data_IF_964233264217
#
_entry.id   IF_964233264217
#
_cell.length_a   1.000
_cell.length_b   1.000
_cell.length_c   1.000
_cell.angle_alpha   90.00
_cell.angle_beta   90.00
_cell.angle_gamma   90.00
#
_symmetry.space_group_name_H-M   'P 1'
#
loop_
_entity.id
_entity.type
_entity.pdbx_description
1 polymer ?
#
# COMPACT_ATOMS: atom_id res chain seq x y z
N UNK A 1 47.80 21.50 -7.00
CA UNK A 1 46.40 21.04 -6.27
C UNK A 1 45.52 20.61 -7.04
N UNK A 2 45.02 19.41 -7.18
CA UNK A 2 43.99 18.13 -7.84
C UNK A 2 42.84 19.42 -8.11
N UNK A 3 42.09 19.34 -9.27
CA UNK A 3 41.33 19.92 -9.61
C UNK A 3 39.74 18.82 -9.10
N UNK A 4 38.95 19.01 -8.59
CA UNK A 4 38.09 18.35 -7.61
C UNK A 4 38.07 17.90 -8.88
N UNK A 5 37.67 16.44 -8.89
CA UNK A 5 36.88 15.60 -10.22
C UNK A 5 35.26 15.77 -10.09
N UNK A 6 34.72 16.27 -10.95
CA UNK A 6 33.57 16.79 -11.33
C UNK A 6 33.09 14.84 -11.13
N UNK A 7 32.06 14.62 -10.19
CA UNK A 7 31.44 13.55 -9.82
C UNK A 7 30.06 13.82 -11.33
N UNK A 8 30.04 13.25 -11.90
CA UNK A 8 29.19 13.62 -12.93
C UNK A 8 27.60 13.15 -12.07
N UNK A 9 26.87 13.98 -12.00
CA UNK A 9 25.44 14.09 -11.80
C UNK A 9 24.63 13.16 -12.52
N UNK A 10 24.63 12.02 -11.75
CA UNK A 10 23.61 10.77 -12.83
C UNK A 10 22.72 11.99 -13.37
N UNK A 11 21.47 11.34 -13.86
CA UNK A 11 20.51 11.82 -14.70
C UNK A 11 19.25 11.70 -13.36
N UNK A 12 19.61 10.85 -12.28
CA UNK A 12 18.45 10.80 -11.97
C UNK A 12 18.91 11.71 -10.42
N UNK A 13 20.28 12.11 -10.65
CA UNK A 13 20.09 13.12 -9.34
C UNK A 13 19.86 14.91 -10.08
N UNK A 14 20.05 15.12 -11.07
CA UNK A 14 19.62 16.26 -11.46
C UNK A 14 17.77 16.02 -11.74
N UNK A 15 16.95 14.72 -12.10
CA UNK A 15 15.70 14.89 -11.61
C UNK A 15 15.24 14.91 -10.24
N UNK A 16 15.85 14.63 -9.36
CA UNK A 16 15.94 14.75 -8.07
C UNK A 16 15.81 16.23 -7.28
N UNK A 17 16.99 16.59 -7.90
CA UNK A 17 17.21 18.10 -7.38
C UNK A 17 16.19 19.05 -8.27
N UNK A 18 15.38 18.95 -8.90
CA UNK A 18 14.19 19.70 -10.02
C UNK A 18 12.89 19.51 -8.89
N UNK A 19 13.04 17.77 -8.08
CA UNK A 19 11.28 18.04 -7.52
C UNK A 19 11.70 17.56 -5.98
N UNK A 20 12.05 18.51 -5.41
CA UNK A 20 12.86 18.55 -3.59
C UNK A 20 11.59 17.62 -2.89
N UNK A 21 10.36 17.56 -3.53
CA UNK A 21 9.19 16.84 -2.75
C UNK A 21 9.41 14.87 -3.28
N UNK A 22 10.00 14.96 -4.32
CA UNK A 22 10.47 13.24 -4.11
C UNK A 22 11.43 12.75 -2.65
N UNK A 23 12.14 13.64 -2.83
CA UNK A 23 13.59 13.72 -1.83
C UNK A 23 12.93 13.86 -0.40
N UNK A 24 11.47 13.72 -0.07
CA UNK A 24 10.98 14.27 1.46
C UNK A 24 10.41 12.99 1.71
N UNK A 25 10.69 12.06 1.72
CA UNK A 25 9.90 11.17 2.13
C UNK A 25 8.18 11.04 1.27
N UNK A 26 7.68 11.24 0.25
CA UNK A 26 6.43 10.79 -0.04
C UNK A 26 5.44 9.66 0.16
N UNK A 27 6.61 8.71 0.07
CA UNK A 27 6.09 6.90 0.77
C UNK A 27 5.28 6.95 1.99
N UNK A 28 5.55 7.35 2.87
CA UNK A 28 5.07 7.46 4.30
C UNK A 28 3.48 7.82 4.09
N UNK A 29 3.27 8.88 3.04
CA UNK A 29 1.75 9.52 3.11
C UNK A 29 1.59 8.71 1.89
N UNK A 30 1.47 8.19 0.95
CA UNK A 30 0.87 7.39 -0.16
C UNK A 30 0.49 6.27 0.83
N UNK A 31 1.33 5.27 1.41
CA UNK A 31 0.66 4.17 2.08
C UNK A 31 -0.46 3.56 2.94
N UNK A 32 -0.58 5.02 3.89
CA UNK A 32 -2.27 5.55 4.10
C UNK A 32 -2.99 4.97 3.75
N UNK A 33 -3.04 5.43 2.19
CA UNK A 33 -4.12 5.13 1.30
C UNK A 33 -4.66 3.81 1.40
N UNK A 34 -3.67 2.81 0.72
CA UNK A 34 -4.00 1.44 1.16
C UNK A 34 -4.47 0.95 2.42
N UNK A 35 -3.72 1.29 3.59
CA UNK A 35 -4.79 1.01 4.90
C UNK A 35 -5.61 1.65 5.09
N UNK A 36 -5.44 2.55 5.04
CA UNK A 36 -7.28 3.43 5.34
C UNK A 36 -8.43 2.63 5.04
N UNK A 37 -8.25 2.49 3.57
CA UNK A 37 -9.26 1.88 2.67
C UNK A 37 -9.80 0.80 2.66
N UNK A 38 -8.55 -0.12 2.76
CA UNK A 38 -8.88 -1.47 2.86
C UNK A 38 -9.66 -2.00 4.62
N UNK A 39 -8.94 -1.04 5.77
CA UNK A 39 -9.36 -1.49 6.99
C UNK A 39 -10.89 -0.69 6.81
N UNK A 40 -10.98 0.25 6.03
CA UNK A 40 -12.33 1.14 6.14
C UNK A 40 -13.36 0.15 5.61
N UNK A 41 -12.68 -0.56 4.52
CA UNK A 41 -13.85 -1.67 4.20
C UNK A 41 -14.18 -2.82 4.92
N UNK A 42 -13.47 -2.97 6.28
CA UNK A 42 -13.68 -3.95 6.77
C UNK A 42 -14.79 -3.76 7.97
N UNK A 43 -14.66 -2.44 8.43
CA UNK A 43 -15.47 -1.57 9.07
C UNK A 43 -16.88 -1.83 8.02
N UNK A 44 -16.83 -0.81 7.43
CA UNK A 44 -18.27 -0.67 6.44
C UNK A 44 -18.90 -1.71 6.37
N UNK A 45 -18.21 -3.11 5.95
CA UNK A 45 -18.92 -4.17 5.73
C UNK A 45 -19.82 -4.90 7.60
N UNK A 46 -18.43 -4.60 8.29
CA UNK A 46 -19.27 -5.21 9.85
C UNK A 46 -20.44 -4.34 10.25
N UNK A 47 -20.39 -2.93 9.49
CA UNK A 47 -21.25 -2.28 9.74
C UNK A 47 -22.71 -2.30 9.08
N UNK A 48 -22.20 -3.06 8.09
CA UNK A 48 -23.47 -3.01 7.07
C UNK A 48 -24.02 -4.39 7.45
N UNK A 49 -23.62 -5.58 8.15
CA UNK A 49 -23.89 -6.81 8.71
C UNK A 49 -24.86 -6.79 10.57
N UNK A 50 -24.30 -5.58 10.73
CA UNK A 50 -25.13 -5.36 12.12
C UNK A 50 -26.27 -4.02 11.78
N UNK A 51 -26.28 -3.42 10.55
CA UNK A 51 -27.37 -2.56 10.20
C UNK A 51 -28.29 -2.97 9.14
N UNK A 52 -27.92 -3.97 8.18
CA UNK A 52 -28.39 -3.97 7.20
C UNK A 52 -29.00 -2.91 5.92
N UNK A 53 -28.04 -1.52 5.97
CA UNK A 53 -28.31 -0.88 5.36
C UNK A 53 -27.08 -1.60 4.07
N UNK A 54 -27.59 -1.47 3.06
CA UNK A 54 -27.03 -1.85 1.75
C UNK A 54 -26.14 -0.50 1.31
N UNK A 55 -26.47 0.61 1.92
CA UNK A 55 -25.25 1.91 1.26
C UNK A 55 -24.09 1.26 1.18
N UNK A 56 -23.72 0.86 2.85
CA UNK A 56 -22.74 0.69 3.29
C UNK A 56 -22.03 -0.26 3.05
N UNK A 57 -22.34 -1.68 2.72
CA UNK A 57 -22.18 -2.48 1.56
C UNK A 57 -21.09 -2.03 -0.02
N UNK A 58 -21.96 -1.18 -0.70
CA UNK A 58 -21.62 -0.45 -1.76
C UNK A 58 -20.37 0.32 -1.54
N UNK A 59 -20.43 0.80 0.10
CA UNK A 59 -19.05 1.50 0.04
C UNK A 59 -18.10 0.70 0.78
N UNK A 60 -18.23 -0.11 1.05
CA UNK A 60 -17.48 -1.19 1.42
C UNK A 60 -16.84 -1.56 0.14
N UNK A 61 -17.49 -1.94 -0.76
CA UNK A 61 -16.83 -2.69 -2.04
C UNK A 61 -16.22 -1.44 -2.74
N UNK A 62 -16.29 0.10 -2.79
CA UNK A 62 -15.79 1.17 -3.28
C UNK A 62 -14.66 1.70 -2.63
N UNK A 63 -14.62 1.28 -1.04
CA UNK A 63 -13.01 1.50 -0.32
C UNK A 63 -11.89 0.21 -0.96
N UNK A 64 -12.65 -1.02 -0.95
CA UNK A 64 -11.57 -2.18 -1.56
C UNK A 64 -11.37 -1.71 -2.66
N UNK A 65 -11.84 -1.43 -3.50
CA UNK A 65 -11.71 -0.96 -4.94
C UNK A 65 -10.39 -0.13 -4.85
N UNK A 66 -10.93 0.87 -4.53
CA UNK A 66 -10.05 2.15 -4.09
C UNK A 66 -8.66 2.04 -3.76
N UNK A 67 -8.46 1.14 -2.54
CA UNK A 67 -7.42 0.44 -1.75
C UNK A 67 -6.53 -0.24 -2.65
N UNK A 68 -7.58 -1.05 -3.29
CA UNK A 68 -6.60 -1.77 -4.14
C UNK A 68 -6.08 -0.91 -5.49
N UNK A 69 -6.58 0.32 -6.14
CA UNK A 69 -6.08 0.88 -7.32
C UNK A 69 -4.61 2.04 -6.45
N UNK A 70 -4.86 2.24 -5.49
CA UNK A 70 -3.82 2.34 -4.46
C UNK A 70 -2.63 1.38 -4.19
N UNK A 71 -2.42 0.60 -4.07
CA UNK A 71 -1.43 -0.72 -3.89
C UNK A 71 -0.26 -0.07 -4.85
N UNK A 72 -0.50 0.12 -6.12
CA UNK A 72 0.50 0.24 -7.29
C UNK A 72 1.67 1.10 -6.65
N UNK A 73 0.79 2.77 -6.53
CA UNK A 73 1.65 4.12 -5.99
C UNK A 73 2.08 3.62 -4.98
N UNK A 74 1.46 2.92 -3.52
CA UNK A 74 2.20 2.66 -2.69
C UNK A 74 3.88 1.95 -2.93
N UNK A 75 3.88 1.23 -3.34
CA UNK A 75 4.83 -0.06 -4.17
C UNK A 75 5.57 0.44 -4.73
N UNK A 76 5.00 1.49 -5.78
CA UNK A 76 6.25 2.56 -6.77
C UNK A 76 7.14 3.39 -5.85
N UNK A 77 6.41 4.26 -5.08
CA UNK A 77 7.03 5.22 -4.06
C UNK A 77 7.52 4.45 -3.02
N UNK A 78 7.52 3.41 -2.69
CA UNK A 78 8.31 2.56 -1.75
C UNK A 78 9.71 2.17 -2.41
N UNK A 79 9.43 1.93 -3.23
CA UNK A 79 10.78 1.41 -4.43
C UNK A 79 11.70 2.39 -4.86
N UNK A 80 11.28 3.57 -5.12
CA UNK A 80 11.68 4.80 -5.28
C UNK A 80 12.50 5.45 -3.84
N UNK A 81 11.83 5.22 -2.79
CA UNK A 81 12.28 5.24 -1.37
C UNK A 81 13.51 4.62 -1.51
N UNK A 82 13.35 3.20 -1.79
CA UNK A 82 14.20 2.14 -1.03
C UNK A 82 15.25 2.37 -1.75
N UNK A 83 15.60 3.01 -3.30
CA UNK A 83 16.67 3.12 -4.13
C UNK A 83 17.47 4.44 -3.60
N UNK A 84 16.40 5.36 -3.51
CA UNK A 84 17.18 6.64 -2.80
C UNK A 84 18.02 6.75 -1.47
N UNK A 85 17.08 6.28 -0.48
CA UNK A 85 17.69 6.31 0.85
C UNK A 85 18.32 5.20 1.28
N UNK A 86 18.26 4.30 0.57
CA UNK A 86 18.86 2.71 1.04
C UNK A 86 19.94 2.41 0.32
N UNK A 87 20.19 3.05 -0.91
CA UNK A 87 20.79 2.67 -2.50
C UNK A 87 20.81 1.67 -2.60
N UNK A 88 20.04 0.71 -2.36
CA UNK A 88 19.36 -0.72 -3.10
C UNK A 88 19.55 -1.46 -2.55
N UNK A 89 19.89 -1.14 -0.99
CA UNK A 89 20.54 -2.62 0.14
C UNK A 89 19.39 -3.25 0.26
N UNK A 90 20.15 -4.99 0.69
CA UNK A 90 18.63 -5.56 0.80
C UNK A 90 18.53 -5.75 2.10
N UNK A 91 17.78 -4.90 3.11
CA UNK A 91 17.61 -4.48 4.02
C UNK A 91 16.56 -5.63 4.57
N UNK A 92 16.35 -6.33 5.48
CA UNK A 92 15.59 -7.80 5.94
C UNK A 92 13.81 -7.10 5.95
N UNK A 93 13.65 -5.89 6.82
CA UNK A 93 12.36 -5.14 6.91
C UNK A 93 11.90 -4.95 5.25
N UNK A 94 12.68 -4.32 4.57
CA UNK A 94 12.17 -3.63 2.74
C UNK A 94 12.11 -6.00 2.15
N UNK A 95 12.62 -6.70 2.50
CA UNK A 95 12.38 -7.86 2.05
C UNK A 95 11.17 -8.33 2.15
N UNK A 96 11.33 -8.50 3.50
CA UNK A 96 9.55 -8.80 4.07
C UNK A 96 8.66 -8.07 3.66
N UNK A 97 8.66 -6.96 3.27
CA UNK A 97 7.54 -6.03 2.85
C UNK A 97 7.31 -6.41 1.57
N UNK A 98 8.39 -6.53 0.46
CA UNK A 98 8.03 -6.56 -0.87
C UNK A 98 7.44 -8.34 -1.11
N UNK A 99 7.76 -9.03 -0.29
CA UNK A 99 7.11 -10.69 0.08
C UNK A 99 5.86 -10.55 0.69
N UNK A 100 5.86 -9.88 1.59
CA UNK A 100 3.67 -9.49 1.90
C UNK A 100 3.16 -8.19 0.71
N UNK A 101 3.79 -8.03 -0.06
CA UNK A 101 2.86 -7.10 -0.98
C UNK A 101 2.43 -7.96 -2.10
N UNK A 102 2.75 -8.81 -2.23
CA UNK A 102 2.25 -9.55 -3.55
C UNK A 102 1.27 -10.31 -3.20
N UNK A 103 1.02 -11.13 -2.11
CA UNK A 103 -0.30 -11.49 -1.23
C UNK A 103 -1.20 -10.59 -0.71
N UNK A 104 -0.81 -9.69 -0.74
CA UNK A 104 -1.99 -8.38 -0.79
C UNK A 104 -2.18 -8.10 -1.44
N UNK A 105 -1.83 -7.45 -2.96
CA UNK A 105 -2.19 -7.25 -4.05
C UNK A 105 -3.28 -8.17 -4.66
N UNK A 106 -2.94 -10.02 -4.98
CA UNK A 106 -3.36 -10.80 -5.18
C UNK A 106 -4.66 -11.42 -4.59
N UNK A 107 -4.51 -11.53 -3.25
CA UNK A 107 -5.80 -11.60 -2.22
C UNK A 107 -6.70 -10.16 -2.63
N UNK A 108 -6.24 -9.06 -2.72
CA UNK A 108 -7.36 -7.84 -2.92
C UNK A 108 -7.98 -8.09 -4.22
N UNK A 109 -6.89 -8.23 -5.15
CA UNK A 109 -8.04 -8.37 -6.64
C UNK A 109 -8.87 -9.85 -6.66
N UNK A 110 -8.87 -11.02 -6.01
CA UNK A 110 -9.44 -11.87 -5.99
C UNK A 110 -10.59 -11.78 -4.97
N UNK A 111 -10.65 -11.08 -4.06
CA UNK A 111 -11.68 -10.67 -3.08
C UNK A 111 -12.78 -9.28 -3.99
N UNK A 112 -11.99 -8.59 -4.84
CA UNK A 112 -12.68 -7.77 -5.14
C UNK A 112 -13.46 -8.13 -6.62
N UNK A 113 -12.80 -8.85 -7.74
CA UNK A 113 -13.38 -9.35 -8.51
C UNK A 113 -14.65 -10.28 -8.08
N UNK A 114 -14.05 -11.42 -7.06
CA UNK A 114 -15.29 -12.47 -6.10
C UNK A 114 -16.74 -11.68 -6.32
N UNK A 115 -16.10 -10.66 -5.46
CA UNK A 115 -17.56 -9.70 -4.75
C UNK A 115 -17.82 -8.66 -5.69
N UNK A 116 -17.47 -8.07 -6.96
CA UNK A 116 -18.37 -7.53 -7.79
C UNK A 116 -19.28 -8.84 -9.08
N UNK A 117 -18.62 -9.84 -9.06
CA UNK A 117 -19.52 -11.39 -9.64
C UNK A 117 -20.46 -11.84 -8.76
N UNK A 118 -20.60 -12.37 -7.00
CA UNK A 118 -21.30 -12.86 -6.55
C UNK A 118 -22.22 -11.75 -5.92
N UNK A 119 -22.20 -10.32 -5.95
CA UNK A 119 -23.07 -9.62 -5.42
C UNK A 119 -23.01 -9.67 -3.59
N UNK A 120 -24.65 -9.53 -3.46
CA UNK A 120 -24.73 -9.59 -2.11
C UNK A 120 -24.96 -10.95 -2.01
N UNK A 121 -24.61 -12.16 -2.57
CA UNK A 121 -24.97 -13.51 -1.78
C UNK A 121 -23.40 -14.34 -0.96
N UNK A 122 -22.15 -13.17 -1.09
CA UNK A 122 -20.92 -13.35 -0.38
C UNK A 122 -20.89 -13.85 0.94
N UNK A 123 -22.32 -12.90 2.07
CA UNK A 123 -22.40 -12.92 3.42
C UNK A 123 -21.08 -12.43 4.29
N UNK A 124 -20.95 -13.55 5.37
CA UNK A 124 -20.09 -13.59 6.43
C UNK A 124 -18.04 -14.01 5.82
N UNK A 125 -17.87 -13.99 4.48
CA UNK A 125 -17.13 -14.92 3.97
C UNK A 125 -16.38 -13.61 3.33
N UNK A 126 -16.97 -12.70 3.10
CA UNK A 126 -17.02 -11.44 2.66
C UNK A 126 -15.84 -10.75 3.57
N UNK A 127 -16.23 -10.38 4.69
CA UNK A 127 -15.68 -10.47 6.04
C UNK A 127 -14.61 -10.96 6.62
N UNK A 128 -14.77 -11.89 6.27
CA UNK A 128 -13.11 -12.75 7.01
C UNK A 128 -12.14 -12.55 5.82
N UNK A 129 -12.42 -12.46 3.80
CA UNK A 129 -11.19 -12.15 3.57
C UNK A 129 -10.92 -10.57 3.45
N UNK A 130 -11.87 -9.38 4.37
CA UNK A 130 -11.53 -8.69 4.42
C UNK A 130 -10.51 -8.44 5.65
N UNK A 131 -10.98 -9.45 6.59
CA UNK A 131 -10.40 -9.56 7.98
C UNK A 131 -8.91 -9.81 7.72
N UNK A 132 -8.52 -11.10 6.52
CA UNK A 132 -7.18 -11.39 6.27
C UNK A 132 -6.52 -9.98 5.36
N UNK A 133 -7.12 -9.53 4.64
CA UNK A 133 -6.20 -8.23 4.06
C UNK A 133 -6.23 -7.16 5.03
N UNK A 134 -7.22 -7.06 5.77
CA UNK A 134 -6.68 -6.08 6.85
C UNK A 134 -5.33 -6.77 7.90
N UNK A 135 -5.75 -7.55 8.11
CA UNK A 135 -4.11 -8.01 8.96
C UNK A 135 -2.38 -8.04 7.90
N UNK A 136 -2.89 -8.41 6.62
CA UNK A 136 -1.92 -8.38 5.85
C UNK A 136 -1.36 -6.96 5.72
N UNK A 137 -2.15 -5.92 4.96
CA UNK A 137 -2.07 -4.39 4.83
C UNK A 137 -1.40 -3.66 6.15
N UNK A 138 -1.61 -4.34 7.23
CA UNK A 138 -1.13 -4.05 8.74
C UNK A 138 0.57 -4.42 9.30
N UNK A 139 0.34 -5.78 8.65
CA UNK A 139 1.54 -6.25 8.65
C UNK A 139 2.97 -5.44 7.79
N UNK A 140 2.30 -4.99 6.36
CA UNK A 140 3.06 -4.61 5.69
C UNK A 140 3.30 -3.20 6.33
N UNK A 141 2.51 -2.17 6.38
CA UNK A 141 2.40 -1.29 7.37
C UNK A 141 3.70 -1.14 8.61
N UNK A 142 3.64 -2.09 9.57
CA UNK A 142 4.37 -2.08 10.69
C UNK A 142 5.74 -2.86 10.01
N UNK A 143 6.22 -3.35 9.12
CA UNK A 143 7.31 -3.28 8.73
C UNK A 143 7.92 -1.95 7.98
N UNK A 144 6.74 -1.60 7.29
CA UNK A 144 7.06 0.16 6.48
C UNK A 144 7.87 0.94 8.13
N UNK A 145 6.93 0.76 9.01
CA UNK A 145 7.20 1.56 9.98
C UNK A 145 8.75 1.45 10.51
N UNK A 146 8.96 0.12 10.83
CA UNK A 146 10.53 0.09 11.69
C UNK A 146 11.54 0.33 10.39
N UNK A 147 11.35 0.94 9.54
CA UNK A 147 12.53 1.34 8.29
C UNK A 147 12.43 2.62 8.72
N UNK A 148 11.81 3.59 9.18
CA UNK A 148 11.39 5.02 9.75
C UNK A 148 11.91 5.44 11.34
N UNK A 149 11.99 4.26 11.86
CA UNK A 149 12.17 4.40 13.31
C UNK A 149 14.10 4.20 13.79
N UNK A 150 14.84 4.03 12.65
CA UNK A 150 15.92 3.61 12.73
C UNK A 150 16.72 4.76 12.17
#
# INVERSE_FOLDING_TARGET
PAAPERVEESGLSRFLNRHPFLKRHPHPMVVHFPIALIIGSLFLEAAFLLTGFASLRTSSLHCLGMGFLSLPFAVGTGYLTWIINYMGKPLRPVKIKIWLSWPLFALSMIVLVWQINAGTETGPAYLISLLALSALVSAVGYYGGQLTMR
#
